data_IF_510637849057
#
_entry.id   IF_510637849057
#
_cell.length_a   1.000
_cell.length_b   1.000
_cell.length_c   1.000
_cell.angle_alpha   90.00
_cell.angle_beta   90.00
_cell.angle_gamma   90.00
#
_symmetry.space_group_name_H-M   'P 1'
#
loop_
_entity.id
_entity.type
_entity.pdbx_description
1 polymer ?
#
# COMPACT_ATOMS: atom_id res chain seq x y z
N UNK A 1 -7.16 10.01 -46.91
CA UNK A 1 -7.04 10.84 -45.81
C UNK A 1 -7.22 10.56 -44.66
N UNK A 2 -6.31 10.73 -43.79
CA UNK A 2 -6.63 10.65 -42.16
C UNK A 2 -7.68 10.83 -41.26
N UNK A 3 -7.98 10.05 -40.04
CA UNK A 3 -8.52 10.46 -39.19
C UNK A 3 -8.01 8.86 -37.92
N UNK A 4 -7.63 9.53 -36.93
CA UNK A 4 -7.28 8.38 -35.81
C UNK A 4 -8.71 8.60 -34.97
N UNK A 5 -8.88 7.34 -34.47
CA UNK A 5 -10.19 7.04 -33.07
C UNK A 5 -9.67 6.12 -32.12
N UNK A 6 -8.36 5.71 -31.57
CA UNK A 6 -8.80 4.97 -30.55
C UNK A 6 -9.29 5.38 -29.45
N UNK A 7 -10.20 5.09 -28.73
CA UNK A 7 -9.84 5.38 -27.47
C UNK A 7 -9.69 4.35 -26.01
N UNK A 8 -8.22 3.80 -25.64
CA UNK A 8 -7.98 3.44 -24.54
C UNK A 8 -9.15 3.32 -23.07
N UNK A 9 -9.79 2.32 -22.88
CA UNK A 9 -9.67 2.34 -21.23
C UNK A 9 -10.05 0.65 -21.08
N UNK A 10 -8.83 0.24 -21.29
CA UNK A 10 -8.85 -1.42 -20.20
C UNK A 10 -9.55 -0.40 -18.64
N UNK A 11 -10.64 -0.72 -17.83
CA UNK A 11 -11.11 -0.71 -17.01
C UNK A 11 -9.77 -1.33 -15.89
N UNK A 12 -8.33 -0.51 -15.72
CA UNK A 12 -7.63 -1.10 -14.32
C UNK A 12 -8.57 -0.81 -12.86
N UNK A 13 -9.78 -1.89 -12.65
CA UNK A 13 -10.03 -1.70 -11.45
C UNK A 13 -8.97 -1.23 -10.62
N UNK A 14 -9.31 -0.13 -9.90
CA UNK A 14 -8.92 0.37 -9.22
C UNK A 14 -8.53 -0.56 -7.80
N UNK A 15 -7.42 -1.04 -7.17
CA UNK A 15 -7.95 -2.17 -6.18
C UNK A 15 -7.52 -1.07 -5.11
N UNK A 16 -8.67 -1.22 -4.67
CA UNK A 16 -8.36 -1.25 -3.11
C UNK A 16 -8.06 -1.77 -1.89
N UNK A 17 -6.48 -1.80 -1.81
CA UNK A 17 -5.67 -1.83 -0.60
C UNK A 17 -6.35 -2.13 1.07
N UNK A 18 -7.02 -2.93 1.57
CA UNK A 18 -7.46 -2.69 2.86
C UNK A 18 -6.64 -3.64 3.89
N UNK A 19 -5.74 -3.24 5.18
CA UNK A 19 -5.89 -3.95 5.90
C UNK A 19 -7.10 -4.29 6.89
N UNK A 20 -6.78 -6.20 7.04
CA UNK A 20 -7.32 -6.94 8.38
C UNK A 20 -7.02 -6.52 9.71
N UNK A 21 -6.04 -5.83 9.86
CA UNK A 21 -5.40 -5.44 11.18
C UNK A 21 -5.93 -4.14 12.15
N UNK A 22 -6.36 -4.18 12.71
CA UNK A 22 -6.36 -2.55 13.53
C UNK A 22 -6.08 -2.51 15.20
N UNK A 23 -4.83 -1.78 15.16
CA UNK A 23 -4.76 -0.92 16.90
C UNK A 23 -5.40 -0.48 17.67
N UNK A 24 -6.74 0.00 17.46
CA UNK A 24 -7.24 1.19 17.82
C UNK A 24 -6.75 2.23 16.63
N UNK A 25 -5.96 2.74 16.03
CA UNK A 25 -5.99 3.20 14.13
C UNK A 25 -6.58 2.36 13.51
N UNK A 26 -7.60 2.78 12.94
CA UNK A 26 -8.06 2.58 11.49
C UNK A 26 -6.91 2.75 10.72
N UNK A 27 -6.68 1.35 9.78
CA UNK A 27 -6.07 1.58 8.34
C UNK A 27 -6.53 2.15 7.22
N UNK A 28 -6.46 3.03 7.15
CA UNK A 28 -7.52 3.37 6.01
C UNK A 28 -7.05 2.30 4.53
N UNK A 29 -8.06 2.23 3.92
CA UNK A 29 -7.69 1.63 2.26
C UNK A 29 -7.19 2.87 1.34
N UNK A 30 -6.16 2.22 0.67
CA UNK A 30 -5.13 2.99 -0.28
C UNK A 30 -5.44 2.06 -1.47
N UNK A 31 -5.33 3.23 -2.48
CA UNK A 31 -5.76 2.78 -3.67
C UNK A 31 -4.39 2.37 -4.49
N UNK A 32 -4.48 1.03 -5.14
CA UNK A 32 -3.16 0.67 -5.61
C UNK A 32 -2.40 1.58 -6.77
N UNK A 33 -3.38 2.46 -7.47
CA UNK A 33 -3.07 3.10 -8.91
C UNK A 33 -2.23 4.17 -7.84
N UNK A 34 -2.17 4.99 -6.47
CA UNK A 34 -1.39 5.50 -6.09
C UNK A 34 -0.23 5.09 -5.27
N UNK A 35 0.24 3.86 -5.49
CA UNK A 35 1.17 3.72 -4.34
C UNK A 35 2.07 3.02 -5.70
N UNK A 36 3.75 3.16 -5.53
CA UNK A 36 4.52 2.83 -5.84
C UNK A 36 5.25 1.90 -5.32
N UNK A 37 5.62 2.04 -4.26
CA UNK A 37 6.68 1.46 -3.20
C UNK A 37 5.95 1.59 -1.84
N UNK A 38 6.58 0.20 -1.44
CA UNK A 38 6.01 -0.09 0.41
C UNK A 38 7.58 0.11 1.19
N UNK A 39 7.73 0.73 2.38
CA UNK A 39 8.60 0.99 2.99
C UNK A 39 8.65 0.62 4.13
N UNK A 40 9.37 -0.57 4.67
CA UNK A 40 9.04 -1.06 5.95
C UNK A 40 9.82 0.02 6.70
N UNK A 41 9.64 0.14 8.08
CA UNK A 41 9.93 0.84 8.80
C UNK A 41 10.50 -0.24 10.56
N UNK A 42 11.63 0.37 10.83
CA UNK A 42 12.09 -0.57 12.05
C UNK A 42 10.84 0.27 13.14
N UNK A 43 10.38 -0.56 14.42
CA UNK A 43 9.51 0.07 15.34
C UNK A 43 10.02 1.15 15.74
N UNK A 44 8.48 2.27 15.67
CA UNK A 44 8.54 3.29 16.14
C UNK A 44 9.25 3.47 17.08
N UNK A 45 10.41 4.74 17.55
CA UNK A 45 11.05 5.04 18.55
C UNK A 45 10.20 5.62 19.66
N UNK A 46 9.18 6.02 19.80
CA UNK A 46 8.43 6.51 20.75
C UNK A 46 7.46 5.56 20.87
N UNK A 47 7.30 4.23 20.33
CA UNK A 47 6.84 3.17 20.57
C UNK A 47 7.25 2.09 20.06
N UNK A 48 7.80 1.57 20.75
CA UNK A 48 8.88 -0.01 20.26
C UNK A 48 7.91 -1.41 20.24
N UNK A 49 6.74 -1.34 20.34
CA UNK A 49 5.44 -2.37 19.88
C UNK A 49 4.38 -1.67 19.20
N UNK A 50 4.76 -0.67 18.17
CA UNK A 50 3.97 -0.31 17.11
C UNK A 50 4.51 -0.73 15.61
N UNK A 51 4.48 -1.04 14.85
CA UNK A 51 5.30 -1.78 13.60
C UNK A 51 4.12 -1.11 12.33
N UNK A 52 5.35 -0.42 11.45
CA UNK A 52 4.59 0.23 10.15
C UNK A 52 4.81 -0.17 9.27
N UNK A 53 3.64 0.51 8.23
CA UNK A 53 4.19 -0.03 6.49
C UNK A 53 3.72 1.20 6.36
N UNK A 54 4.34 1.97 5.51
CA UNK A 54 4.18 3.30 4.83
C UNK A 54 4.43 3.12 3.16
N UNK A 55 2.86 3.29 2.31
CA UNK A 55 2.86 3.11 1.16
C UNK A 55 3.35 4.16 0.84
N UNK A 56 4.18 4.18 -0.64
CA UNK A 56 4.46 5.74 -0.86
C UNK A 56 4.29 5.97 -2.12
N UNK A 57 4.16 7.13 -2.88
CA UNK A 57 3.88 6.84 -4.12
C UNK A 57 4.87 7.41 -5.30
N UNK A 58 5.11 7.63 -6.55
CA UNK A 58 5.81 7.61 -7.44
C UNK A 58 7.24 8.49 -7.08
N UNK A 59 6.41 10.16 -6.36
CA UNK A 59 7.67 10.83 -5.76
C UNK A 59 8.50 10.44 -4.69
N UNK A 60 8.04 8.80 -4.45
CA UNK A 60 8.50 8.83 -2.43
C UNK A 60 7.56 9.56 -1.44
N UNK A 61 6.53 9.97 -2.16
CA UNK A 61 6.09 10.77 -0.38
C UNK A 61 4.85 9.22 -0.16
N UNK A 62 5.10 9.53 1.15
CA UNK A 62 3.68 8.40 1.48
C UNK A 62 2.51 9.11 1.28
N UNK A 63 2.28 8.58 1.19
CA UNK A 63 0.26 8.43 0.34
C UNK A 63 -0.31 7.94 1.73
N UNK A 64 -0.29 6.91 2.10
CA UNK A 64 -0.72 6.42 3.43
C UNK A 64 0.02 5.33 4.05
N UNK A 65 -0.39 5.01 5.33
CA UNK A 65 0.28 4.40 6.76
C UNK A 65 -0.65 3.46 7.41
N UNK A 66 0.21 2.32 7.41
CA UNK A 66 -0.61 1.30 8.34
C UNK A 66 -0.08 1.00 9.22
N UNK A 67 -0.52 0.82 11.13
CA UNK A 67 0.17 0.47 11.70
C UNK A 67 -0.12 -0.95 12.45
N UNK A 68 0.46 -1.50 13.24
CA UNK A 68 0.60 -2.74 13.87
C UNK A 68 0.78 -3.08 15.40
N UNK A 69 0.47 -3.93 15.98
CA UNK A 69 1.30 -4.27 17.24
C UNK A 69 1.69 -5.19 16.97
N UNK A 70 2.04 -6.35 15.78
CA UNK A 70 3.11 -6.99 15.88
C UNK A 70 3.40 -7.29 14.76
N UNK A 71 5.05 -7.63 14.49
CA UNK A 71 5.43 -7.47 13.37
C UNK A 71 5.07 -8.59 12.70
N UNK A 72 4.40 -10.06 12.89
CA UNK A 72 3.73 -11.15 12.44
C UNK A 72 2.27 -10.67 11.22
N UNK A 73 1.40 -9.60 12.00
CA UNK A 73 0.77 -9.07 11.66
C UNK A 73 1.18 -8.07 10.26
N UNK A 74 1.81 -6.81 10.37
CA UNK A 74 2.63 -6.46 9.25
C UNK A 74 2.94 -7.27 8.20
N UNK A 75 3.63 -8.34 8.16
CA UNK A 75 3.93 -9.38 7.64
C UNK A 75 3.21 -10.51 6.57
N UNK A 76 1.96 -10.24 7.44
CA UNK A 76 0.53 -10.58 6.85
C UNK A 76 0.05 -10.46 5.59
N UNK A 77 -0.14 -8.84 6.48
CA UNK A 77 -0.69 -7.79 5.17
C UNK A 77 0.13 -7.41 3.91
N UNK A 78 1.23 -6.75 4.29
CA UNK A 78 2.41 -7.05 3.17
C UNK A 78 2.40 -7.86 2.36
N UNK A 79 1.97 -9.71 2.62
CA UNK A 79 1.79 -10.61 1.62
C UNK A 79 0.82 -10.81 1.22
N UNK A 80 -0.18 -10.14 1.70
CA UNK A 80 -1.44 -9.98 0.73
C UNK A 80 -1.49 -8.88 -0.02
N UNK A 81 -0.84 -7.79 0.31
CA UNK A 81 -0.76 -6.30 -0.60
C UNK A 81 0.24 -7.11 -2.30
N UNK A 82 1.03 -7.55 -1.38
CA UNK A 82 2.02 -8.25 -2.81
C UNK A 82 1.37 -9.23 -3.57
N UNK A 83 0.18 -10.02 -3.02
CA UNK A 83 -0.28 -11.39 -3.77
C UNK A 83 -1.51 -10.73 -4.50
N UNK A 84 -2.08 -9.33 -4.27
CA UNK A 84 -2.85 -8.29 -4.97
C UNK A 84 -2.45 -7.62 -6.18
N UNK A 85 -1.20 -7.31 -5.58
CA UNK A 85 -0.63 -6.16 -6.27
C UNK A 85 0.84 -6.53 -6.69
N UNK A 86 1.23 -7.19 -7.68
CA UNK A 86 2.49 -7.80 -7.40
C UNK A 86 3.74 -7.10 -8.26
N UNK A 87 3.31 -5.50 -8.69
CA UNK A 87 3.83 -4.61 -9.00
C UNK A 87 4.48 -3.77 -8.20
N UNK A 88 4.68 -4.09 -7.11
CA UNK A 88 4.82 -2.59 -5.54
C UNK A 88 6.15 -3.54 -5.33
N UNK A 89 7.04 -2.88 -4.94
CA UNK A 89 8.22 -2.89 -4.58
C UNK A 89 8.45 -2.53 -3.45
N UNK A 90 9.07 -3.72 -2.48
CA UNK A 90 9.22 -3.22 -1.11
C UNK A 90 10.98 -2.89 -0.79
N UNK A 91 10.90 -1.36 0.07
CA UNK A 91 12.10 -0.70 0.32
C UNK A 91 12.69 -0.73 1.99
#
# INVERSE_FOLDING_TARGET
MRAHSHPLREDIAMALLKSKFSIGLHNLSVEDSEVATIRLSPPYPAKPNVWVLYFCGTDGQVVRTWYYDSEQKRKLDLDQVLKHCPRLKVE
#
